data_IF_977155716498
#
_entry.id   IF_977155716498
#
_cell.length_a   1.000
_cell.length_b   1.000
_cell.length_c   1.000
_cell.angle_alpha   90.00
_cell.angle_beta   90.00
_cell.angle_gamma   90.00
#
_symmetry.space_group_name_H-M   'P 1'
#
loop_
_entity.id
_entity.type
_entity.pdbx_description
1 polymer ?
#
# COMPACT_ATOMS: atom_id res chain seq x y z
N UNK A 1 30.37 5.44 -6.60
CA UNK A 1 30.46 5.95 -5.47
C UNK A 1 29.90 7.54 -4.64
N UNK A 2 30.31 8.88 -5.38
CA UNK A 2 29.88 9.86 -5.25
C UNK A 2 27.99 9.84 -5.44
N UNK A 3 27.54 9.50 -6.32
CA UNK A 3 26.20 9.91 -6.45
C UNK A 3 25.30 8.53 -5.37
N UNK A 4 26.06 7.71 -4.79
CA UNK A 4 25.26 6.46 -4.09
C UNK A 4 25.74 7.82 -2.30
N UNK A 5 26.68 8.23 -1.96
CA UNK A 5 26.87 8.91 -1.29
C UNK A 5 25.80 10.13 -1.05
N UNK A 6 25.70 10.59 -2.04
CA UNK A 6 24.95 12.32 -1.93
C UNK A 6 23.08 11.48 -2.00
N UNK A 7 22.94 10.46 -2.59
CA UNK A 7 21.81 10.01 -2.25
C UNK A 7 21.41 9.35 -1.05
N UNK A 8 22.62 9.29 0.38
CA UNK A 8 22.50 8.62 1.17
C UNK A 8 22.29 10.21 2.25
N UNK A 9 22.96 11.27 1.98
CA UNK A 9 22.53 12.26 2.30
C UNK A 9 21.41 12.96 2.35
N UNK A 10 20.94 12.66 0.89
CA UNK A 10 19.46 13.34 0.83
C UNK A 10 18.77 12.58 1.69
N UNK A 11 18.48 11.22 1.53
CA UNK A 11 17.37 10.63 3.03
C UNK A 11 17.79 11.07 4.40
N UNK A 12 19.32 11.61 5.04
CA UNK A 12 19.39 11.85 5.78
C UNK A 12 18.89 13.11 6.63
N UNK A 13 19.01 13.93 5.18
CA UNK A 13 18.65 15.47 5.74
C UNK A 13 17.15 15.09 5.60
N UNK A 14 16.07 14.49 4.86
CA UNK A 14 14.88 14.14 4.24
C UNK A 14 14.25 13.92 6.21
N UNK A 15 14.78 12.70 6.19
CA UNK A 15 14.41 11.83 7.53
C UNK A 15 13.73 12.65 8.24
N UNK A 16 14.35 14.06 8.74
CA UNK A 16 14.31 14.77 10.01
C UNK A 16 12.86 15.94 9.85
N UNK A 17 13.03 15.98 8.50
CA UNK A 17 11.74 16.55 7.52
C UNK A 17 10.45 16.23 8.22
N UNK A 18 10.80 14.69 7.62
CA UNK A 18 9.40 13.79 7.55
C UNK A 18 9.01 13.47 9.19
N UNK A 19 10.15 12.64 9.83
CA UNK A 19 9.50 12.50 11.05
C UNK A 19 9.60 13.29 12.49
N UNK A 20 10.17 14.51 12.08
CA UNK A 20 9.68 15.34 13.43
C UNK A 20 8.64 15.39 13.15
N UNK A 21 7.47 16.33 12.55
CA UNK A 21 6.60 16.56 12.58
C UNK A 21 5.36 15.01 13.07
N UNK A 22 5.81 13.85 12.32
CA UNK A 22 5.21 12.70 13.01
C UNK A 22 5.42 12.37 14.32
N UNK A 23 6.27 12.57 14.84
CA UNK A 23 6.63 12.19 16.17
C UNK A 23 6.47 13.57 17.14
N UNK A 24 6.04 14.23 16.96
CA UNK A 24 5.74 15.62 17.65
C UNK A 24 4.20 15.62 17.70
N UNK A 25 3.59 15.16 16.53
CA UNK A 25 1.99 15.30 16.44
C UNK A 25 1.73 13.85 17.73
N UNK A 26 2.52 12.26 17.71
CA UNK A 26 2.28 11.51 18.22
C UNK A 26 2.41 11.34 19.59
N UNK A 27 3.73 12.31 19.62
CA UNK A 27 4.12 12.68 21.38
C UNK A 27 2.61 13.74 22.05
N UNK A 28 2.69 14.36 20.78
CA UNK A 28 1.02 15.44 21.76
C UNK A 28 0.22 14.78 21.57
N UNK A 29 -0.92 13.44 20.89
CA UNK A 29 -1.34 12.45 20.50
C UNK A 29 -1.45 12.03 22.18
N UNK A 30 -0.19 11.63 22.70
CA UNK A 30 -0.01 10.36 24.00
C UNK A 30 -0.22 11.40 24.95
N UNK A 31 0.20 12.80 25.08
CA UNK A 31 0.09 13.71 26.10
C UNK A 31 -1.47 13.87 26.50
N UNK A 32 -2.00 14.89 25.33
CA UNK A 32 -3.46 14.82 25.89
C UNK A 32 -3.95 13.58 25.88
N UNK A 33 -3.95 12.51 25.46
CA UNK A 33 -4.84 11.28 26.67
C UNK A 33 -4.14 10.66 27.91
N UNK A 34 -3.05 10.91 28.16
CA UNK A 34 -2.82 11.14 29.62
C UNK A 34 -3.12 12.44 30.44
N UNK A 35 -3.34 13.29 30.29
CA UNK A 35 -3.98 14.35 31.15
C UNK A 35 -5.52 13.58 31.12
N UNK A 36 -6.13 13.68 29.95
CA UNK A 36 -7.09 13.18 30.12
C UNK A 36 -8.05 11.74 31.56
N UNK A 37 -6.60 11.29 31.03
CA UNK A 37 -7.10 10.16 32.48
C UNK A 37 -6.85 10.81 33.71
N UNK A 38 -5.68 11.35 33.53
CA UNK A 38 -5.44 12.26 35.31
C UNK A 38 -6.65 13.08 35.38
N UNK A 39 -7.42 13.45 34.69
CA UNK A 39 -8.61 14.37 35.22
C UNK A 39 -9.86 13.24 35.15
N UNK A 40 -9.46 12.48 35.28
CA UNK A 40 -11.39 11.27 35.07
C UNK A 40 -11.85 11.79 33.92
N UNK A 41 -11.25 11.73 32.80
CA UNK A 41 -11.80 12.38 31.51
C UNK A 41 -11.12 10.78 30.74
N UNK A 42 -11.20 9.81 31.14
CA UNK A 42 -10.59 8.57 30.07
C UNK A 42 -11.33 8.55 28.70
N UNK A 43 -12.10 8.40 28.46
CA UNK A 43 -13.32 8.25 27.57
C UNK A 43 -12.73 9.39 26.40
N UNK A 44 -12.91 10.30 27.10
CA UNK A 44 -13.03 11.44 25.99
C UNK A 44 -11.30 11.57 25.37
N UNK A 45 -10.01 11.65 26.61
CA UNK A 45 -8.75 11.44 26.23
C UNK A 45 -8.43 10.45 25.44
N UNK A 46 -9.32 9.36 25.28
CA UNK A 46 -9.29 7.73 24.26
C UNK A 46 -9.69 8.55 22.94
N UNK A 47 -10.55 9.02 22.82
CA UNK A 47 -11.40 9.63 21.57
C UNK A 47 -10.69 10.74 20.70
N UNK A 48 -10.00 11.78 21.54
CA UNK A 48 -9.38 13.08 21.49
C UNK A 48 -7.65 12.06 20.78
N UNK A 49 -6.88 10.91 21.22
CA UNK A 49 -6.23 10.50 20.91
C UNK A 49 -6.32 10.35 19.48
N UNK A 50 -7.44 9.15 19.15
CA UNK A 50 -7.60 8.45 18.16
C UNK A 50 -8.16 9.35 17.33
N UNK A 51 -8.34 10.65 17.64
CA UNK A 51 -8.88 11.69 16.43
C UNK A 51 -7.32 12.48 15.88
N UNK A 52 -6.36 12.57 16.56
CA UNK A 52 -5.29 13.60 16.61
C UNK A 52 -4.45 12.08 15.80
N UNK A 53 -3.89 11.04 16.12
CA UNK A 53 -3.09 9.82 15.90
C UNK A 53 -4.15 9.43 14.20
N UNK A 54 -5.55 9.70 14.09
CA UNK A 54 -6.49 9.44 12.49
C UNK A 54 -5.82 10.50 11.62
N UNK A 55 -6.16 11.34 11.88
CA UNK A 55 -5.76 13.28 11.30
C UNK A 55 -4.58 13.03 11.04
N UNK A 56 -3.35 12.49 11.83
CA UNK A 56 -1.58 12.68 11.60
C UNK A 56 -1.54 11.62 10.81
N UNK A 57 -2.35 10.25 10.31
CA UNK A 57 -1.89 9.48 9.45
C UNK A 57 -2.56 9.61 8.73
N UNK A 58 -3.52 10.35 7.90
CA UNK A 58 -3.91 10.42 6.77
C UNK A 58 -3.22 10.94 5.74
N UNK A 59 -1.63 11.78 5.30
CA UNK A 59 -0.59 11.67 4.65
C UNK A 59 -0.59 10.68 4.35
N UNK A 60 0.19 9.83 5.24
CA UNK A 60 0.84 8.48 4.75
C UNK A 60 0.37 7.53 4.22
N UNK A 61 -1.58 7.10 4.25
CA UNK A 61 -1.88 6.07 3.23
C UNK A 61 -2.82 6.81 2.31
N UNK A 62 -3.29 6.00 1.42
CA UNK A 62 -4.18 6.60 0.60
C UNK A 62 -5.28 5.24 -0.48
N UNK A 63 -5.72 4.87 0.51
CA UNK A 63 -7.05 4.14 0.06
C UNK A 63 -7.96 4.59 -0.57
N UNK A 64 -8.04 5.91 -0.43
CA UNK A 64 -9.66 6.58 -1.40
C UNK A 64 -8.67 7.24 -2.93
N UNK A 65 -7.92 7.84 -2.78
CA UNK A 65 -7.14 7.47 -4.29
C UNK A 65 -6.89 6.60 -4.88
N UNK A 66 -6.23 5.37 -4.35
CA UNK A 66 -6.66 4.58 -4.96
C UNK A 66 -7.64 3.88 -5.62
N UNK A 67 -8.19 4.02 -4.68
CA UNK A 67 -9.90 3.39 -5.48
C UNK A 67 -10.56 3.85 -6.46
N UNK A 68 -10.01 5.56 -5.96
CA UNK A 68 -10.96 6.48 -7.33
C UNK A 68 -9.84 6.40 -8.16
N UNK A 69 -8.53 5.84 -8.29
CA UNK A 69 -7.53 5.73 -9.83
C UNK A 69 -8.12 4.99 -10.58
N UNK A 70 -8.36 3.25 -9.58
CA UNK A 70 -8.84 2.56 -10.55
C UNK A 70 -10.20 3.00 -11.44
N UNK A 71 -11.18 3.40 -10.36
CA UNK A 71 -12.34 3.80 -10.60
C UNK A 71 -12.48 4.27 -11.95
N UNK A 72 -11.28 5.76 -12.32
CA UNK A 72 -11.38 6.22 -13.36
C UNK A 72 -11.01 5.20 -14.68
N UNK A 73 -10.47 4.84 -14.29
CA UNK A 73 -9.68 3.89 -15.43
C UNK A 73 -11.10 2.65 -15.85
N UNK A 74 -11.95 2.23 -15.22
CA UNK A 74 -13.08 1.52 -15.53
C UNK A 74 -14.05 2.17 -15.70
N UNK A 75 -14.68 3.28 -15.37
CA UNK A 75 -15.53 4.44 -16.21
C UNK A 75 -15.13 4.54 -17.46
N UNK A 76 -14.01 4.94 -17.59
CA UNK A 76 -13.42 5.04 -19.56
C UNK A 76 -13.36 3.79 -20.53
N UNK A 77 -13.33 2.90 -19.47
CA UNK A 77 -13.26 1.46 -20.18
C UNK A 77 -14.80 1.41 -20.04
N UNK A 78 -15.62 1.66 -19.54
CA UNK A 78 -17.39 1.39 -19.52
C UNK A 78 -18.19 2.12 -21.17
N UNK A 79 -17.10 3.43 -20.57
CA UNK A 79 -17.21 4.08 -22.07
C UNK A 79 -17.07 3.67 -23.45
N UNK A 80 -15.74 2.97 -23.37
CA UNK A 80 -15.31 2.49 -24.65
C UNK A 80 -14.25 3.33 -25.54
N UNK A 81 -13.82 4.64 -24.07
CA UNK A 81 -13.11 5.90 -24.47
C UNK A 81 -11.52 5.22 -23.58
N UNK A 82 -10.95 4.62 -24.70
CA UNK A 82 -9.47 4.20 -24.58
C UNK A 82 -8.46 5.26 -24.76
N UNK A 83 -8.68 6.72 -25.08
CA UNK A 83 -7.49 7.37 -24.70
C UNK A 83 -7.89 7.89 -23.10
N UNK A 84 -9.29 8.23 -22.84
CA UNK A 84 -9.62 8.71 -21.47
C UNK A 84 -8.94 7.62 -20.03
N UNK A 85 -9.00 5.90 -20.78
CA UNK A 85 -8.77 5.43 -20.35
C UNK A 85 -7.41 5.31 -19.91
N UNK A 86 -6.24 5.61 -20.82
CA UNK A 86 -4.91 5.38 -21.20
C UNK A 86 -4.09 6.65 -20.44
N UNK A 87 -5.38 7.93 -20.29
CA UNK A 87 -4.94 9.15 -19.31
C UNK A 87 -4.57 8.70 -17.91
N UNK A 88 -5.81 8.38 -17.33
CA UNK A 88 -6.43 7.11 -16.12
C UNK A 88 -5.09 6.31 -15.64
N UNK A 89 -4.75 6.02 -16.41
CA UNK A 89 -3.85 5.41 -16.60
C UNK A 89 -1.88 6.00 -16.26
N UNK A 90 -2.00 6.99 -15.84
CA UNK A 90 -1.16 7.90 -16.04
C UNK A 90 -0.61 8.04 -14.15
N UNK A 91 -2.22 8.02 -13.44
CA UNK A 91 -1.75 7.80 -12.00
C UNK A 91 -1.17 6.80 -11.64
N UNK A 92 -1.45 5.70 -11.98
CA UNK A 92 -1.37 3.85 -11.97
C UNK A 92 -0.12 3.53 -12.23
N UNK A 93 0.67 3.99 -13.27
CA UNK A 93 1.65 3.15 -14.01
C UNK A 93 2.89 4.59 -15.03
N UNK A 94 4.09 4.55 -14.66
CA UNK A 94 4.64 5.07 -15.39
C UNK A 94 5.44 4.52 -16.35
N UNK A 95 4.97 3.38 -16.82
CA UNK A 95 5.42 2.99 -18.30
C UNK A 95 4.74 3.49 -19.60
N UNK A 96 4.74 3.70 -20.80
CA UNK A 96 4.53 4.00 -22.08
C UNK A 96 3.16 3.35 -22.52
N UNK A 97 2.16 3.97 -22.41
CA UNK A 97 0.33 3.65 -22.64
C UNK A 97 0.02 3.69 -23.63
N UNK A 98 0.76 4.13 -24.40
CA UNK A 98 0.39 5.01 -26.06
C UNK A 98 -0.20 3.56 -26.75
N UNK A 99 0.33 2.01 -26.82
CA UNK A 99 0.28 1.27 -27.41
C UNK A 99 -0.67 0.57 -26.21
N UNK A 100 -1.33 0.91 -25.37
CA UNK A 100 -2.14 -0.25 -24.59
C UNK A 100 -3.74 -0.76 -25.17
N UNK A 101 -3.73 -1.83 -25.41
CA UNK A 101 -5.21 -2.01 -25.59
C UNK A 101 -5.96 -1.71 -24.43
N UNK A 102 -7.95 -1.83 -24.80
CA UNK A 102 -8.00 -1.99 -23.86
C UNK A 102 -8.08 -3.04 -22.83
N UNK A 103 -7.98 -3.90 -23.11
CA UNK A 103 -7.53 -5.66 -22.38
C UNK A 103 -6.28 -4.70 -21.17
N UNK A 104 -5.07 -4.85 -22.39
CA UNK A 104 -3.98 -4.41 -21.71
C UNK A 104 -4.06 -3.01 -20.47
N UNK A 105 -4.80 -1.96 -20.81
CA UNK A 105 -5.24 -1.03 -19.73
C UNK A 105 -5.85 -1.48 -18.47
N UNK A 106 -6.81 -2.14 -18.80
CA UNK A 106 -7.71 -3.24 -17.59
C UNK A 106 -6.57 -4.27 -17.05
N UNK A 107 -5.69 -4.76 -17.64
CA UNK A 107 -3.89 -5.47 -17.15
C UNK A 107 -3.69 -4.53 -15.78
N UNK A 108 -2.93 -3.71 -16.82
CA UNK A 108 -2.17 -2.47 -16.26
C UNK A 108 -2.98 -1.50 -14.76
N UNK A 109 -3.91 -2.01 -15.04
CA UNK A 109 -4.86 -1.47 -13.49
C UNK A 109 -5.20 -1.87 -12.39
N UNK A 110 -5.21 -3.16 -12.69
CA UNK A 110 -5.45 -4.26 -11.87
C UNK A 110 -3.85 -4.48 -11.24
N UNK A 111 -3.04 -4.63 -12.00
CA UNK A 111 -1.43 -4.88 -11.52
C UNK A 111 -1.16 -3.41 -10.47
N UNK A 112 -1.15 -2.72 -11.06
CA UNK A 112 -1.38 -1.25 -10.36
C UNK A 112 -1.65 -1.45 -9.01
N UNK A 113 -3.40 -1.58 -8.96
CA UNK A 113 -3.90 -1.31 -7.98
C UNK A 113 -3.81 -2.51 -6.71
N UNK A 114 -3.31 -3.76 -7.15
CA UNK A 114 -2.73 -4.75 -6.08
C UNK A 114 -1.14 -4.58 -5.59
N UNK A 115 -0.57 -3.69 -6.21
CA UNK A 115 0.72 -3.41 -5.99
C UNK A 115 0.84 -2.22 -4.93
N UNK A 116 -0.01 -0.96 -5.16
CA UNK A 116 -0.51 -0.17 -4.55
C UNK A 116 -0.92 -0.10 -2.96
N UNK A 117 -1.68 -1.10 -3.24
CA UNK A 117 -2.70 -1.90 -2.45
C UNK A 117 -1.67 -1.88 -0.76
N UNK A 118 -0.36 -2.86 -0.99
CA UNK A 118 0.60 -3.14 0.06
C UNK A 118 1.09 -1.78 -0.07
N UNK A 119 1.71 -1.26 -1.13
CA UNK A 119 2.94 0.20 -0.77
C UNK A 119 2.11 1.51 0.11
N UNK A 120 0.62 1.67 -0.75
CA UNK A 120 -0.13 2.42 -0.17
C UNK A 120 -1.35 2.69 0.74
N UNK A 121 -1.34 1.20 1.57
CA UNK A 121 -2.14 1.33 2.07
C UNK A 121 -1.30 0.00 3.25
N UNK A 122 -1.44 -1.14 3.17
CA UNK A 122 -1.09 -2.09 4.06
C UNK A 122 0.16 -1.25 4.82
N UNK A 123 1.18 -1.32 4.27
CA UNK A 123 2.41 -1.19 4.64
C UNK A 123 2.75 0.00 5.46
N UNK A 124 1.66 1.14 5.06
CA UNK A 124 2.16 2.76 6.18
C UNK A 124 1.04 1.73 7.56
N UNK A 125 0.15 1.30 7.26
CA UNK A 125 -0.74 0.43 8.20
C UNK A 125 -0.35 -0.23 9.53
N UNK A 126 1.08 -0.99 8.26
CA UNK A 126 1.60 -1.65 9.58
C UNK A 126 2.79 -1.26 10.28
N UNK A 127 3.57 -0.24 9.24
CA UNK A 127 4.57 0.20 10.33
C UNK A 127 4.09 1.42 11.44
N UNK A 128 2.68 2.05 11.51
CA UNK A 128 2.10 3.04 11.87
C UNK A 128 1.68 1.84 13.32
N UNK A 129 1.47 0.71 13.08
CA UNK A 129 0.85 -0.11 13.91
C UNK A 129 2.46 -0.66 14.75
N UNK A 130 2.95 -1.16 14.30
CA UNK A 130 4.18 -1.40 15.01
C UNK A 130 5.16 0.12 15.85
N UNK A 131 4.95 1.28 15.41
CA UNK A 131 6.19 2.38 15.73
C UNK A 131 5.22 3.51 15.62
N UNK A 132 3.99 4.03 15.37
CA UNK A 132 3.22 4.81 15.32
C UNK A 132 3.46 5.75 14.18
N UNK A 133 3.18 6.85 14.21
CA UNK A 133 2.83 8.10 13.08
C UNK A 133 4.46 7.77 12.79
N UNK A 134 5.67 8.06 13.67
CA UNK A 134 6.97 8.12 12.67
C UNK A 134 7.27 7.07 12.10
N UNK A 135 6.36 5.98 12.55
CA UNK A 135 6.81 4.26 11.55
C UNK A 135 6.47 4.48 10.30
N UNK A 136 4.64 5.23 10.35
CA UNK A 136 4.48 5.41 9.25
C UNK A 136 4.79 6.61 8.01
N UNK A 137 5.45 7.57 8.92
CA UNK A 137 6.08 8.45 8.05
C UNK A 137 7.38 8.17 7.19
N UNK A 138 7.95 7.47 8.16
CA UNK A 138 9.42 6.39 7.60
C UNK A 138 9.31 5.84 6.39
N UNK A 139 8.17 5.07 6.60
CA UNK A 139 8.14 3.99 5.47
C UNK A 139 7.76 5.00 4.56
N UNK A 140 6.85 5.89 4.32
CA UNK A 140 6.66 6.70 3.17
C UNK A 140 7.56 7.20 2.38
N UNK A 141 8.40 8.09 3.59
CA UNK A 141 9.53 9.11 3.27
C UNK A 141 10.30 7.66 1.84
N UNK A 142 10.52 6.47 2.46
CA UNK A 142 11.24 5.28 1.62
C UNK A 142 11.09 4.85 0.38
N UNK A 143 9.97 4.85 0.52
CA UNK A 143 8.95 4.09 -0.60
C UNK A 143 8.53 5.47 -1.77
N UNK A 144 8.57 6.91 -1.34
CA UNK A 144 8.40 8.14 -1.95
C UNK A 144 9.93 8.38 -2.84
N UNK A 145 10.95 8.45 -2.04
CA UNK A 145 12.14 8.35 -2.47
C UNK A 145 12.32 7.34 -3.81
N UNK A 146 12.37 5.72 -3.59
CA UNK A 146 11.83 4.84 -4.39
C UNK A 146 11.34 5.30 -5.61
N UNK A 147 10.31 5.58 -5.72
CA UNK A 147 8.86 5.93 -6.43
C UNK A 147 9.51 7.14 -7.32
N UNK A 148 10.37 7.99 -7.17
CA UNK A 148 10.97 9.08 -7.64
C UNK A 148 12.45 9.07 -7.86
N UNK A 149 13.23 8.46 -7.46
CA UNK A 149 14.61 8.46 -7.86
C UNK A 149 15.13 6.72 -8.03
N UNK A 150 14.32 5.90 -7.71
CA UNK A 150 14.90 4.50 -7.86
C UNK A 150 14.88 3.63 -9.28
N UNK A 151 14.63 4.75 -10.32
CA UNK A 151 14.53 4.41 -11.48
C UNK A 151 16.35 3.54 -12.17
N UNK A 152 16.18 2.59 -12.81
CA UNK A 152 17.42 2.55 -13.39
C UNK A 152 17.57 3.52 -15.01
N UNK A 153 19.13 3.75 -14.63
CA UNK A 153 19.36 4.49 -15.86
C UNK A 153 20.15 5.82 -14.92
N UNK A 154 19.74 7.07 -15.24
CA UNK A 154 20.88 8.48 -14.91
C UNK A 154 20.89 8.32 -13.55
N UNK A 155 19.87 7.99 -13.12
CA UNK A 155 20.12 7.85 -11.51
C UNK A 155 19.98 6.68 -10.61
N UNK A 156 20.46 5.52 -11.24
CA UNK A 156 20.76 4.73 -10.69
C UNK A 156 21.11 4.30 -9.26
N UNK A 157 22.50 4.98 -9.52
CA UNK A 157 23.57 4.80 -8.44
C UNK A 157 22.89 6.13 -7.31
N UNK A 158 21.70 6.80 -7.44
CA UNK A 158 21.69 7.95 -6.63
C UNK A 158 20.32 7.52 -5.41
N UNK A 159 19.29 6.91 -6.33
CA UNK A 159 18.38 6.21 -6.08
C UNK A 159 18.53 4.44 -4.97
N UNK A 160 19.76 4.03 -5.46
CA UNK A 160 20.27 2.54 -5.09
C UNK A 160 19.94 2.39 -3.38
N UNK A 161 20.09 3.37 -2.73
CA UNK A 161 19.91 3.20 -1.39
C UNK A 161 18.60 3.59 -1.09
N UNK A 162 17.70 3.95 -1.63
CA UNK A 162 16.11 4.29 -1.45
C UNK A 162 15.37 2.83 -1.89
N UNK A 163 15.80 2.32 -2.62
CA UNK A 163 15.82 1.40 -3.18
C UNK A 163 15.62 0.24 -2.76
N UNK A 164 16.60 0.20 -2.52
CA UNK A 164 16.63 -0.76 -1.18
C UNK A 164 16.32 -0.51 -0.08
N UNK A 165 16.51 -0.19 0.84
CA UNK A 165 15.16 0.21 2.16
C UNK A 165 13.83 -0.15 1.87
N UNK A 166 13.42 0.42 0.65
CA UNK A 166 11.93 0.05 0.24
C UNK A 166 12.12 -1.42 -0.24
N UNK A 167 12.67 -2.35 -0.93
CA UNK A 167 12.69 -3.03 -0.92
C UNK A 167 12.72 -4.20 0.61
N UNK A 168 13.39 -4.14 1.36
CA UNK A 168 13.78 -4.48 2.72
C UNK A 168 11.70 -4.01 2.92
N UNK A 169 11.36 -2.81 3.71
CA UNK A 169 10.76 -2.53 3.90
C UNK A 169 9.26 -3.25 3.52
N UNK A 170 9.29 -3.35 2.32
CA UNK A 170 8.36 -4.16 1.67
C UNK A 170 7.94 -5.57 1.57
N UNK A 171 9.35 -6.24 2.15
CA UNK A 171 9.31 -7.62 2.42
C UNK A 171 8.17 -8.19 3.28
N UNK A 172 7.87 -7.82 4.17
CA UNK A 172 6.66 -8.36 5.17
C UNK A 172 5.16 -7.31 4.37
N UNK A 173 5.02 -6.73 4.34
CA UNK A 173 3.85 -5.59 4.15
C UNK A 173 3.65 -6.44 2.66
N UNK A 174 4.29 -6.87 1.30
CA UNK A 174 3.85 -7.17 0.52
C UNK A 174 3.65 -8.90 0.59
N UNK A 175 3.79 -9.76 1.60
CA UNK A 175 3.55 -11.56 1.90
C UNK A 175 1.85 -10.91 2.52
N UNK A 176 2.30 -10.17 3.71
CA UNK A 176 0.28 -9.78 4.47
C UNK A 176 -0.74 -9.49 3.41
N UNK A 177 -0.25 -8.42 2.20
CA UNK A 177 -1.39 -8.03 1.38
C UNK A 177 -1.38 -9.39 0.33
N UNK A 178 -0.44 -9.98 0.25
CA UNK A 178 -1.22 -11.30 -0.60
C UNK A 178 -1.94 -12.30 0.38
N UNK A 179 -1.38 -12.36 1.51
CA UNK A 179 -2.45 -13.67 1.96
C UNK A 179 -3.92 -12.89 2.60
N UNK A 180 -4.04 -11.33 2.77
CA UNK A 180 -5.22 -10.51 2.74
C UNK A 180 -6.10 -11.14 1.61
N UNK A 181 -5.35 -10.66 0.30
CA UNK A 181 -5.85 -10.59 -0.49
C UNK A 181 -6.33 -12.31 -1.14
N UNK A 182 -5.74 -13.28 -0.52
CA UNK A 182 -6.25 -14.62 -0.66
C UNK A 182 -7.14 -14.80 0.56
N UNK A 183 -7.41 -14.76 1.70
CA UNK A 183 -8.61 -14.81 2.74
C UNK A 183 -9.43 -14.27 2.09
N UNK A 184 -9.68 -12.85 1.63
CA UNK A 184 -10.96 -12.16 1.37
C UNK A 184 -11.57 -12.40 0.10
N UNK A 185 -10.51 -13.15 -0.59
CA UNK A 185 -11.10 -13.15 -2.32
C UNK A 185 -12.40 -13.34 -2.54
N UNK A 186 -13.37 -14.16 -1.74
CA UNK A 186 -14.89 -14.27 -2.31
C UNK A 186 -15.61 -13.03 -1.87
N UNK A 187 -14.83 -11.90 -0.85
CA UNK A 187 -15.60 -10.67 -0.71
C UNK A 187 -15.93 -9.82 -1.97
N UNK A 188 -15.16 -10.17 -3.25
CA UNK A 188 -14.89 -9.77 -4.39
C UNK A 188 -14.81 -10.25 -5.40
N UNK A 189 -15.42 -11.69 -4.98
CA UNK A 189 -16.06 -12.55 -6.26
C UNK A 189 -14.38 -13.59 -6.87
N UNK A 190 -13.45 -13.61 -5.78
CA UNK A 190 -12.81 -14.29 -6.43
C UNK A 190 -12.32 -15.89 -6.08
N UNK A 191 -11.55 -16.62 -6.19
CA UNK A 191 -11.19 -17.49 -5.66
C UNK A 191 -9.97 -17.80 -4.69
N UNK A 192 -9.89 -18.44 -3.38
CA UNK A 192 -8.96 -18.50 -2.36
C UNK A 192 -7.94 -19.77 -3.22
N UNK A 193 -8.13 -20.95 -3.75
CA UNK A 193 -7.72 -21.35 -3.46
C UNK A 193 -6.38 -21.01 -4.83
N UNK A 194 -7.61 -20.93 -5.96
CA UNK A 194 -6.34 -20.04 -7.23
C UNK A 194 -5.01 -18.95 -6.78
N UNK A 195 -5.93 -17.99 -6.03
CA UNK A 195 -5.06 -17.24 -5.17
C UNK A 195 -4.26 -17.79 -4.59
N UNK A 196 -4.14 -18.75 -4.11
CA UNK A 196 -2.77 -19.29 -3.11
C UNK A 196 -2.20 -20.55 -4.07
N UNK A 197 -2.39 -20.82 -5.06
CA UNK A 197 -1.71 -22.00 -6.09
C UNK A 197 -0.99 -20.47 -7.02
N UNK A 198 -1.75 -19.78 -7.40
CA UNK A 198 -0.95 -18.86 -8.19
C UNK A 198 0.29 -17.69 -7.42
N UNK A 199 -0.59 -17.43 -6.55
CA UNK A 199 0.84 -16.83 -5.73
C UNK A 199 1.77 -17.98 -5.56
N UNK A 200 2.18 -18.77 -5.16
CA UNK A 200 3.11 -19.46 -4.66
C UNK A 200 3.76 -19.59 -5.71
N UNK A 201 2.88 -19.93 -7.25
CA UNK A 201 3.93 -20.56 -7.92
C UNK A 201 4.66 -18.99 -8.92
N UNK A 202 3.60 -18.10 -8.79
CA UNK A 202 3.92 -16.70 -9.71
C UNK A 202 4.59 -15.54 -9.30
N UNK A 203 4.61 -15.45 -7.91
CA UNK A 203 5.05 -14.44 -6.84
C UNK A 203 6.69 -13.36 -7.23
N UNK A 204 7.48 -15.04 -7.98
CA UNK A 204 9.00 -14.31 -8.28
C UNK A 204 9.16 -14.06 -9.05
N UNK A 205 8.00 -14.54 -10.12
CA UNK A 205 8.36 -14.10 -11.32
C UNK A 205 8.71 -12.09 -11.92
N UNK A 206 8.17 -11.16 -10.99
CA UNK A 206 8.58 -9.78 -11.38
C UNK A 206 10.17 -9.54 -10.69
N UNK A 207 10.84 -8.63 -11.34
CA UNK A 207 11.92 -8.15 -10.99
C UNK A 207 12.49 -7.54 -9.51
N UNK A 208 11.32 -7.10 -9.03
CA UNK A 208 10.93 -6.62 -7.28
C UNK A 208 10.41 -7.94 -6.76
N UNK A 209 11.59 -8.07 -5.77
CA UNK A 209 10.82 -9.00 -4.75
C UNK A 209 10.00 -9.32 -3.77
N UNK A 210 9.04 -7.95 -4.40
CA UNK A 210 8.27 -7.72 -3.47
C UNK A 210 6.77 -7.84 -4.16
N UNK A 211 6.83 -6.62 -5.31
CA UNK A 211 5.71 -6.55 -6.16
C UNK A 211 4.89 -7.64 -6.83
N UNK A 212 5.53 -8.70 -7.28
CA UNK A 212 4.60 -10.15 -7.57
C UNK A 212 4.15 -11.00 -6.33
N UNK A 213 4.06 -10.35 -5.08
CA UNK A 213 3.21 -10.69 -4.37
C UNK A 213 1.94 -10.76 -4.15
N UNK A 214 1.64 -9.64 -4.43
CA UNK A 214 0.17 -8.67 -4.42
C UNK A 214 -0.64 -9.15 -5.45
N UNK A 215 0.42 -9.06 -6.41
CA UNK A 215 0.06 -8.68 -7.92
C UNK A 215 -0.24 -10.68 -8.70
N UNK A 216 0.21 -11.42 -8.02
CA UNK A 216 0.61 -13.08 -8.21
C UNK A 216 -0.69 -13.27 -7.71
N UNK A 217 -1.22 -13.06 -6.21
CA UNK A 217 -2.63 -13.54 -5.83
C UNK A 217 -3.68 -12.77 -6.40
N UNK A 218 -3.92 -11.70 -6.69
CA UNK A 218 -4.47 -10.78 -7.59
C UNK A 218 -5.17 -11.21 -8.80
N UNK A 219 -3.96 -11.69 -9.26
CA UNK A 219 -4.20 -12.64 -10.68
C UNK A 219 -5.00 -13.93 -10.41
N UNK A 220 -4.85 -14.74 -9.46
CA UNK A 220 -4.82 -16.04 -8.97
C UNK A 220 -6.37 -15.74 -8.40
N UNK A 221 -6.57 -15.17 -7.51
CA UNK A 221 -7.86 -14.55 -6.71
C UNK A 221 -9.15 -14.25 -8.00
N UNK A 222 -9.03 -13.45 -9.29
CA UNK A 222 -9.89 -12.88 -10.03
C UNK A 222 -9.86 -14.60 -11.48
N UNK A 223 -9.05 -15.27 -11.44
CA UNK A 223 -8.57 -15.85 -12.63
C UNK A 223 -8.36 -15.24 -13.78
N UNK A 224 -7.24 -14.64 -14.05
CA UNK A 224 -6.56 -13.59 -14.49
C UNK A 224 -5.05 -13.97 -15.38
N UNK A 225 -4.87 -13.76 -16.10
CA UNK A 225 -3.57 -13.47 -16.66
C UNK A 225 -3.18 -12.13 -17.36
N UNK A 226 -2.49 -11.70 -15.53
CA UNK A 226 -2.23 -10.26 -15.99
C UNK A 226 -0.26 -10.14 -16.40
N UNK A 227 -0.32 -9.36 -17.39
CA UNK A 227 1.13 -9.41 -18.23
C UNK A 227 1.92 -7.87 -18.79
N UNK A 228 2.65 -7.69 -17.98
CA UNK A 228 3.99 -6.67 -18.66
C UNK A 228 4.30 -7.71 -20.03
N UNK A 229 4.10 -7.07 -21.19
CA UNK A 229 5.06 -7.56 -22.61
C UNK A 229 6.46 -7.28 -22.43
N UNK A 230 7.10 -8.29 -22.50
CA UNK A 230 8.80 -8.83 -22.40
C UNK A 230 8.83 -8.60 -20.99
N UNK A 231 8.66 -8.61 -20.19
CA UNK A 231 8.81 -8.52 -18.83
C UNK A 231 8.18 -9.85 -17.77
N UNK A 232 7.15 -9.74 -17.78
CA UNK A 232 6.37 -10.98 -16.79
C UNK A 232 5.18 -11.28 -16.94
N UNK A 233 4.45 -12.91 -16.77
CA UNK A 233 3.31 -13.00 -16.92
C UNK A 233 2.99 -14.08 -15.59
N UNK A 234 1.68 -13.27 -14.95
CA UNK A 234 1.61 -13.94 -13.61
C UNK A 234 0.14 -14.44 -14.20
N UNK A 235 -0.50 -15.65 -13.18
CA UNK A 235 -1.51 -16.23 -13.35
C UNK A 235 -2.24 -16.86 -14.38
N UNK A 236 -3.24 -17.20 -14.84
CA UNK A 236 -3.70 -18.27 -15.74
C UNK A 236 -4.63 -17.61 -16.69
N UNK A 237 -4.86 -17.68 -17.84
CA UNK A 237 -5.72 -17.37 -18.67
C UNK A 237 -7.30 -17.72 -18.84
N UNK A 238 -8.24 -18.05 -17.37
CA UNK A 238 -8.93 -19.08 -17.34
C UNK A 238 -9.66 -17.49 -17.51
N UNK A 239 -10.47 -16.14 -17.69
CA UNK A 239 -10.97 -15.33 -18.18
C UNK A 239 -10.16 -14.10 -19.01
N UNK A 240 -11.31 -13.46 -19.95
CA UNK A 240 -10.71 -12.25 -20.22
C UNK A 240 -10.70 -11.20 -19.63
N UNK A 241 -9.82 -10.39 -19.64
CA UNK A 241 -10.06 -8.84 -18.48
C UNK A 241 -11.24 -8.03 -19.17
N UNK A 242 -11.74 -7.68 -18.33
CA UNK A 242 -13.32 -6.77 -18.83
C UNK A 242 -13.05 -5.89 -17.54
N UNK A 243 -13.96 -4.58 -17.97
CA UNK A 243 -14.54 -3.76 -17.60
C UNK A 243 -14.93 -4.17 -15.99
N UNK A 244 -15.55 -5.84 -16.07
CA UNK A 244 -16.02 -6.58 -14.30
C UNK A 244 -14.77 -6.57 -14.01
N UNK A 245 -13.86 -7.06 -14.51
CA UNK A 245 -12.54 -7.20 -13.61
C UNK A 245 -11.95 -6.23 -12.90
N UNK A 246 -11.85 -5.08 -13.60
CA UNK A 246 -11.27 -3.84 -12.98
C UNK A 246 -12.24 -3.80 -11.81
N UNK A 247 -13.38 -3.53 -12.01
CA UNK A 247 -14.54 -3.02 -10.67
C UNK A 247 -14.21 -4.09 -9.64
N UNK A 248 -14.19 -5.94 -9.76
CA UNK A 248 -13.84 -6.92 -8.69
C UNK A 248 -12.28 -6.11 -7.89
N UNK A 249 -11.17 -5.61 -8.87
CA UNK A 249 -9.99 -5.29 -8.31
C UNK A 249 -10.06 -3.77 -7.20
N UNK A 250 -11.55 -3.16 -8.01
CA UNK A 250 -11.85 -1.54 -7.08
C UNK A 250 -12.17 -2.44 -5.83
N UNK A 251 -12.82 -3.44 -5.68
CA UNK A 251 -13.68 -4.10 -4.36
C UNK A 251 -12.51 -4.75 -3.68
N UNK A 252 -11.78 -5.06 -4.18
CA UNK A 252 -10.32 -6.26 -3.63
C UNK A 252 -9.79 -4.98 -2.83
N UNK A 253 -9.72 -3.98 -3.10
CA UNK A 253 -8.99 -2.45 -2.58
C UNK A 253 -9.59 -1.81 -1.71
N UNK A 254 -11.04 -1.93 -1.47
CA UNK A 254 -11.73 -1.43 -0.30
C UNK A 254 -11.87 -2.23 0.67
N UNK A 255 -12.05 -3.58 0.24
CA UNK A 255 -12.17 -4.83 1.18
C UNK A 255 -10.68 -4.94 1.57
N UNK A 256 -10.06 -4.82 1.37
CA UNK A 256 -8.70 -5.14 1.77
C UNK A 256 -8.24 -3.95 3.18
N UNK A 257 -8.52 -3.19 1.93
CA UNK A 257 -8.15 -1.54 2.67
C UNK A 257 -8.95 -1.46 4.28
N UNK A 258 -10.24 -1.53 4.19
CA UNK A 258 -11.32 -1.20 5.76
C UNK A 258 -10.63 -2.66 6.29
N UNK A 259 -10.42 -4.08 6.03
CA UNK A 259 -9.78 -5.11 7.44
C UNK A 259 -8.09 -4.41 7.65
N UNK A 260 -7.47 -3.94 6.99
CA UNK A 260 -6.21 -3.29 7.15
C UNK A 260 -6.80 -2.13 8.51
N UNK A 261 -7.38 -1.49 7.89
CA UNK A 261 -7.71 -0.12 8.51
C UNK A 261 -8.20 -0.91 10.30
N UNK A 262 -9.32 -1.85 10.04
CA UNK A 262 -10.11 -2.55 11.21
C UNK A 262 -9.10 -3.09 12.16
N UNK A 263 -8.06 -3.89 11.62
CA UNK A 263 -7.28 -4.50 12.57
C UNK A 263 -6.45 -4.00 12.85
N UNK A 264 -5.63 -2.69 12.05
CA UNK A 264 -4.71 -1.93 13.12
C UNK A 264 -5.44 -0.91 14.44
N UNK A 265 -6.94 -0.91 14.65
CA UNK A 265 -7.95 -0.36 15.06
C UNK A 265 -7.89 -1.51 16.27
N UNK A 266 -8.62 -2.11 16.26
CA UNK A 266 -8.57 -3.26 16.92
C UNK A 266 -7.13 -3.85 17.92
N UNK A 267 -5.62 -3.64 17.19
CA UNK A 267 -4.29 -4.02 17.74
C UNK A 267 -4.22 -2.72 18.93
N UNK A 268 -4.40 -1.43 18.19
CA UNK A 268 -3.92 -0.32 19.00
C UNK A 268 -4.80 -0.43 19.90
N UNK A 269 -6.13 -0.55 20.24
CA UNK A 269 -6.93 -0.83 21.24
C UNK A 269 -6.57 -1.79 22.57
N UNK A 270 -6.33 -3.06 21.51
CA UNK A 270 -6.16 -4.02 22.18
C UNK A 270 -4.50 -3.78 23.33
N UNK A 271 -3.90 -3.12 22.56
CA UNK A 271 -2.24 -3.13 23.26
C UNK A 271 -2.62 -1.94 24.09
N UNK A 272 -3.60 -0.69 23.75
CA UNK A 272 -3.48 0.18 24.99
C UNK A 272 -4.04 -0.36 26.21
N UNK A 273 -5.15 -1.26 26.16
CA UNK A 273 -5.82 -1.74 27.32
C UNK A 273 -5.09 -3.06 28.21
N UNK A 274 -4.32 -3.16 27.45
CA UNK A 274 -3.45 -4.50 28.58
C UNK A 274 -2.01 -3.18 29.03
N UNK A 275 -1.17 -2.40 28.27
CA UNK A 275 -0.25 -1.50 29.46
C UNK A 275 -0.88 -0.37 29.91
N UNK A 276 -2.33 -0.14 29.68
CA UNK A 276 -2.96 1.13 30.79
C UNK A 276 -3.45 0.39 32.22
N UNK A 277 -3.55 -1.15 32.03
CA UNK A 277 -3.84 -1.62 33.51
C UNK A 277 -2.44 -1.72 34.32
N UNK A 278 -1.53 -1.79 34.14
CA UNK A 278 0.22 -1.77 34.28
C UNK A 278 0.26 -0.67 35.13
N UNK A 279 -0.17 0.56 35.15
CA UNK A 279 0.34 1.93 35.77
C UNK A 279 -0.45 2.33 37.05
N UNK A 280 -1.46 1.22 37.14
CA UNK A 280 -2.51 1.40 38.10
C UNK A 280 -1.91 0.41 39.30
N UNK A 281 -0.60 0.18 39.67
CA UNK A 281 0.02 -0.95 40.29
C UNK A 281 1.08 -0.43 41.16
N UNK A 282 1.61 0.71 40.84
CA UNK A 282 2.69 1.73 42.11
C UNK A 282 1.69 2.94 42.55
#
# INVERSE_FOLDING_TARGET
IPQLLYGIVMLMVAAPAALLPAAIVHQLAKRVRAGAIQHGCAYSGVMLYALIEGIGLKPYFALRMLAEAGRSVRLALEQGDLPAARNALQSLVSRDRSALTAELSGAAAIESLAENLSDSVVAPLLYYTLLGLPGAAAYRLFNTFDSMIGYHGQYENLGKAAAWLDDVLNMLPARLTALLIIALAPLFGGSQLKAWHIWRRDAHRTASPNAGHPMAAAAGALGLRLEKVGYYRLGDNDKAITVSSVRQAEQMVWSIGCVAIFLTALFKTLWSAQHGSCDKRV
#
